data_IF_047911857557
#
_entry.id   IF_047911857557
#
_cell.length_a   1.000
_cell.length_b   1.000
_cell.length_c   1.000
_cell.angle_alpha   90.00
_cell.angle_beta   90.00
_cell.angle_gamma   90.00
#
_symmetry.space_group_name_H-M   'P 1'
#
loop_
_entity.id
_entity.type
_entity.pdbx_description
1 polymer ?
#
# COMPACT_ATOMS: atom_id res chain seq x y z
N UNK A 1 1.53 -0.01 3.54
CA UNK A 1 2.63 -1.08 3.24
C UNK A 1 3.21 -1.91 4.05
N UNK A 2 3.54 -1.47 5.31
CA UNK A 2 4.10 -2.39 6.19
C UNK A 2 3.38 -4.19 6.25
N UNK A 3 2.10 -3.43 6.30
CA UNK A 3 1.14 -5.14 6.20
C UNK A 3 0.92 -5.99 5.27
N UNK A 4 1.39 -5.20 4.03
CA UNK A 4 1.56 -5.69 2.91
C UNK A 4 2.90 -6.98 2.78
N UNK A 5 4.10 -6.65 3.47
CA UNK A 5 5.64 -6.96 3.74
C UNK A 5 5.12 -8.05 4.75
N UNK A 6 4.23 -8.10 5.55
CA UNK A 6 4.12 -9.16 6.50
C UNK A 6 3.60 -10.45 5.71
N UNK A 7 2.39 -10.16 5.30
CA UNK A 7 1.71 -10.95 4.00
C UNK A 7 2.62 -11.26 3.06
N UNK A 8 3.05 -11.19 3.12
CA UNK A 8 4.80 -11.51 2.08
C UNK A 8 5.64 -12.67 2.36
N UNK A 9 5.50 -12.35 3.57
CA UNK A 9 6.44 -12.50 4.69
C UNK A 9 5.71 -14.28 4.75
N UNK A 10 4.53 -13.73 5.48
CA UNK A 10 4.07 -15.19 5.51
C UNK A 10 3.90 -16.21 4.16
N UNK A 11 3.49 -15.97 3.35
CA UNK A 11 3.29 -16.15 2.11
C UNK A 11 4.58 -17.18 1.65
N UNK A 12 5.60 -16.50 2.21
CA UNK A 12 7.34 -16.82 1.66
C UNK A 12 7.38 -18.48 2.31
N UNK A 13 7.06 -18.04 4.37
CA UNK A 13 7.14 -19.01 5.26
C UNK A 13 6.01 -19.02 5.96
N UNK A 14 5.39 -19.95 5.38
CA UNK A 14 3.88 -19.70 5.95
C UNK A 14 3.77 -20.62 7.64
N UNK A 15 5.07 -21.23 7.62
CA UNK A 15 4.77 -22.04 9.10
C UNK A 15 5.96 -21.27 10.30
N UNK A 16 6.42 -20.06 9.97
CA UNK A 16 7.73 -18.93 10.85
C UNK A 16 6.68 -18.18 11.62
N UNK A 17 5.26 -18.24 11.41
CA UNK A 17 4.40 -17.15 12.11
C UNK A 17 3.14 -18.04 13.05
N UNK A 18 2.90 -17.45 14.01
CA UNK A 18 1.68 -17.46 14.52
C UNK A 18 0.52 -17.01 14.13
N UNK A 19 0.65 -15.68 13.74
CA UNK A 19 -0.53 -14.83 13.18
C UNK A 19 0.37 -13.20 12.95
N UNK A 20 -0.76 -12.52 12.49
CA UNK A 20 -0.43 -11.53 12.24
C UNK A 20 -1.63 -10.15 12.56
N UNK A 21 -1.32 -9.35 12.83
CA UNK A 21 -1.85 -8.14 13.55
C UNK A 21 -1.99 -7.08 12.05
N UNK A 22 -2.60 -6.59 11.98
CA UNK A 22 -2.33 -5.28 10.27
C UNK A 22 -3.59 -4.32 10.46
N UNK A 23 -2.89 -3.30 10.51
CA UNK A 23 -3.38 -1.93 10.40
C UNK A 23 -3.59 -1.28 9.10
N UNK A 24 -4.80 -0.95 8.56
CA UNK A 24 -4.91 -0.64 7.16
C UNK A 24 -3.81 -1.40 6.66
N UNK A 25 -4.06 -2.04 5.89
CA UNK A 25 -2.61 -3.37 5.32
C UNK A 25 -3.30 -2.61 4.05
N UNK A 26 -2.48 -3.18 2.98
CA UNK A 26 -2.06 -2.43 1.62
C UNK A 26 -2.22 -3.98 0.66
N UNK A 27 -3.23 -4.41 0.51
CA UNK A 27 -4.06 -5.79 -0.19
C UNK A 27 -4.68 -5.90 -1.55
N UNK A 28 -5.14 -4.49 -1.90
CA UNK A 28 -5.49 -4.43 -3.33
C UNK A 28 -5.58 -2.94 -3.83
N UNK A 29 -5.56 -2.77 -5.01
CA UNK A 29 -5.88 -1.44 -5.47
C UNK A 29 -7.57 -2.10 -5.75
N UNK A 30 -8.56 -0.58 -5.26
CA UNK A 30 -9.71 -0.48 -6.04
C UNK A 30 -9.88 -0.19 -7.45
N UNK A 31 -10.64 -1.07 -8.69
CA UNK A 31 -10.65 -0.38 -10.15
C UNK A 31 -10.79 1.20 -10.25
N UNK A 32 -11.29 1.43 -9.21
CA UNK A 32 -11.59 2.92 -9.43
C UNK A 32 -10.40 4.07 -9.58
N UNK A 33 -9.43 2.95 -8.82
CA UNK A 33 -7.88 4.01 -8.67
C UNK A 33 -6.48 3.37 -9.44
N UNK A 34 -7.08 2.08 -10.16
CA UNK A 34 -6.46 1.68 -11.36
C UNK A 34 -6.19 2.89 -12.27
N UNK A 35 -4.88 2.75 -12.62
CA UNK A 35 -4.93 3.45 -14.51
C UNK A 35 -5.45 2.42 -15.33
N UNK A 36 -5.72 2.61 -16.56
CA UNK A 36 -6.29 1.52 -17.22
C UNK A 36 -4.83 1.29 -18.22
N UNK A 37 -5.11 -0.37 -17.98
CA UNK A 37 -3.94 -1.06 -18.46
C UNK A 37 -3.03 -0.60 -19.89
N UNK A 38 -3.69 -0.08 -20.59
CA UNK A 38 -2.61 0.93 -21.47
C UNK A 38 -1.40 2.16 -20.39
N UNK A 39 -2.21 2.86 -19.84
CA UNK A 39 -1.22 3.61 -19.27
C UNK A 39 -0.17 3.15 -17.99
N UNK A 40 -0.79 1.80 -17.74
CA UNK A 40 -0.07 0.91 -16.38
C UNK A 40 1.04 0.25 -17.34
N UNK A 41 0.64 -0.20 -18.23
CA UNK A 41 2.17 -0.88 -19.03
C UNK A 41 3.35 0.05 -19.63
N UNK A 42 2.35 1.55 -20.00
CA UNK A 42 3.63 2.46 -20.35
C UNK A 42 4.14 3.17 -19.10
N UNK A 43 3.48 2.98 -17.52
CA UNK A 43 4.14 3.61 -16.67
C UNK A 43 5.25 2.55 -16.39
N UNK A 44 4.99 1.18 -16.46
CA UNK A 44 6.01 0.44 -16.26
C UNK A 44 7.08 0.19 -16.77
N UNK A 45 6.86 0.23 -18.52
CA UNK A 45 8.20 0.58 -19.38
C UNK A 45 9.06 2.13 -19.00
N UNK A 46 7.81 3.20 -18.77
CA UNK A 46 9.19 4.29 -18.37
C UNK A 46 9.88 4.30 -16.98
N UNK A 47 9.27 3.16 -15.84
CA UNK A 47 9.53 2.99 -14.83
C UNK A 47 11.33 2.01 -14.88
N UNK A 48 11.46 1.46 -16.15
CA UNK A 48 12.97 0.88 -16.48
C UNK A 48 13.65 2.17 -16.84
N UNK A 49 12.98 2.54 -17.66
CA UNK A 49 14.17 3.67 -18.15
C UNK A 49 14.48 4.93 -17.38
N UNK A 50 13.63 5.19 -16.35
CA UNK A 50 13.40 6.74 -15.97
C UNK A 50 13.00 6.14 -14.09
N UNK A 51 13.50 5.42 -13.62
CA UNK A 51 13.17 4.73 -12.22
C UNK A 51 13.02 5.55 -10.99
N UNK A 52 13.43 6.87 -11.18
CA UNK A 52 13.90 7.71 -10.00
C UNK A 52 12.78 9.12 -10.55
N UNK A 53 12.56 8.86 -11.82
CA UNK A 53 11.52 9.76 -12.26
C UNK A 53 10.16 10.59 -11.48
N UNK A 54 9.97 11.61 -10.76
CA UNK A 54 8.77 11.72 -9.64
C UNK A 54 7.55 12.31 -10.70
N UNK A 55 6.66 11.57 -11.28
CA UNK A 55 5.84 11.85 -12.51
C UNK A 55 4.68 11.94 -11.71
N UNK A 56 4.30 11.91 -10.18
CA UNK A 56 2.73 12.02 -9.83
C UNK A 56 2.90 13.31 -8.92
N UNK A 57 2.24 14.13 -8.69
CA UNK A 57 1.62 15.30 -8.07
C UNK A 57 2.05 15.34 -6.29
N UNK A 58 2.67 16.11 -6.17
CA UNK A 58 2.88 15.93 -4.88
C UNK A 58 1.46 16.64 -3.87
N UNK A 59 0.89 16.09 -3.23
CA UNK A 59 -0.29 16.30 -2.74
C UNK A 59 -0.24 16.28 -1.25
N UNK A 60 -0.48 17.37 0.07
CA UNK A 60 -0.17 17.13 1.28
C UNK A 60 -1.62 15.72 1.76
N UNK A 61 -0.81 14.33 1.71
CA UNK A 61 -2.02 13.82 2.57
C UNK A 61 -2.66 13.25 4.11
N UNK A 62 -1.47 14.32 4.88
CA UNK A 62 -1.08 14.54 6.51
C UNK A 62 -2.77 14.61 6.75
N UNK A 63 -3.63 15.56 6.29
CA UNK A 63 -4.97 15.37 6.99
C UNK A 63 -5.66 14.55 6.40
N UNK A 64 -5.93 13.95 5.67
CA UNK A 64 -6.51 12.50 5.50
C UNK A 64 -6.00 11.21 6.54
N UNK A 65 -4.28 11.52 6.76
CA UNK A 65 -3.91 10.37 8.07
C UNK A 65 -4.84 10.56 9.27
N UNK A 66 -4.56 11.91 9.83
CA UNK A 66 -4.87 12.26 10.81
C UNK A 66 -5.51 13.03 11.09
N UNK A 67 -7.02 12.28 12.08
CA UNK A 67 -8.40 13.27 12.41
C UNK A 67 -8.18 14.00 13.42
N UNK A 68 -6.92 14.02 14.53
CA UNK A 68 -6.57 14.66 15.30
C UNK A 68 -5.89 15.79 15.23
N UNK A 69 -6.25 16.94 15.15
CA UNK A 69 -5.40 18.12 14.82
C UNK A 69 -4.02 18.00 15.47
N UNK A 70 -3.80 17.69 16.50
CA UNK A 70 -2.30 17.68 17.52
C UNK A 70 -1.48 16.58 16.97
N UNK A 71 -2.09 15.39 16.84
CA UNK A 71 -0.84 14.38 15.88
C UNK A 71 -0.74 15.26 14.55
N UNK A 72 -1.75 15.48 13.96
CA UNK A 72 -1.73 16.71 12.62
C UNK A 72 -0.35 17.60 12.41
N UNK A 73 -0.47 18.15 13.55
CA UNK A 73 0.49 19.69 13.55
C UNK A 73 1.72 18.55 13.77
N UNK A 74 1.74 17.50 14.87
CA UNK A 74 3.51 16.45 14.63
C UNK A 74 3.78 16.11 13.68
N UNK A 75 2.76 15.51 12.70
CA UNK A 75 3.81 14.83 11.30
C UNK A 75 4.39 15.86 10.16
N UNK A 76 3.86 17.26 10.81
CA UNK A 76 4.76 18.23 9.99
C UNK A 76 6.32 18.41 10.47
N UNK A 77 6.43 17.85 11.40
CA UNK A 77 7.77 17.54 12.40
C UNK A 77 8.48 16.69 11.95
N UNK A 78 8.20 15.69 11.26
CA UNK A 78 8.62 14.33 11.59
C UNK A 78 9.85 14.51 10.29
N UNK A 79 10.99 15.02 10.85
CA UNK A 79 12.79 15.14 9.86
C UNK A 79 12.43 12.88 9.05
N UNK A 80 12.56 12.44 9.65
CA UNK A 80 12.57 10.82 9.24
C UNK A 80 11.68 10.15 8.18
N UNK A 81 10.40 11.55 8.10
CA UNK A 81 9.47 10.98 7.03
C UNK A 81 9.86 11.52 5.88
N UNK A 82 9.60 10.42 4.27
CA UNK A 82 9.79 10.97 2.98
C UNK A 82 8.56 11.49 2.58
N UNK A 83 8.81 13.05 2.50
CA UNK A 83 7.18 14.43 2.26
C UNK A 83 7.77 14.38 0.65
N UNK A 84 8.52 13.98 -0.09
CA UNK A 84 8.70 14.21 -1.80
C UNK A 84 7.82 13.13 -2.44
N UNK A 85 7.74 13.54 -3.83
CA UNK A 85 6.80 12.79 -4.52
C UNK A 85 7.34 11.39 -5.18
N UNK A 86 6.69 10.48 -4.97
CA UNK A 86 6.31 9.05 -4.96
C UNK A 86 7.34 8.94 -6.89
N UNK A 87 8.46 8.20 -6.11
CA UNK A 87 8.96 7.71 -7.65
C UNK A 87 8.63 6.60 -8.75
N UNK A 88 8.83 6.82 -9.99
CA UNK A 88 7.81 6.27 -10.64
C UNK A 88 8.07 4.53 -10.72
N UNK A 89 9.42 4.27 -10.22
CA UNK A 89 9.66 2.47 -9.83
C UNK A 89 8.73 2.09 -8.39
N UNK A 90 9.21 2.87 -7.40
CA UNK A 90 8.43 3.11 -6.30
C UNK A 90 6.81 2.68 -6.61
N UNK A 91 6.32 3.68 -7.09
CA UNK A 91 5.00 3.21 -7.31
C UNK A 91 4.26 1.98 -8.04
N UNK A 92 5.08 1.62 -9.01
CA UNK A 92 5.14 0.14 -9.96
C UNK A 92 5.44 -1.14 -8.75
N UNK A 93 6.22 -0.85 -7.74
CA UNK A 93 6.47 -2.00 -7.09
C UNK A 93 5.48 -2.20 -6.09
N UNK A 94 4.93 -0.93 -5.82
CA UNK A 94 3.54 -1.33 -5.01
C UNK A 94 2.75 -1.73 -5.41
N UNK A 95 2.38 -1.58 -6.82
CA UNK A 95 1.28 -2.14 -7.71
C UNK A 95 1.48 -3.40 -7.48
N UNK A 96 2.84 -4.35 -8.28
CA UNK A 96 2.89 -5.20 -7.94
C UNK A 96 2.73 -6.21 -6.92
N UNK A 97 3.17 -5.87 -5.91
CA UNK A 97 2.82 -5.76 -4.20
C UNK A 97 2.09 -6.49 -3.80
N UNK A 98 1.14 -5.34 -4.40
CA UNK A 98 -0.47 -5.68 -3.96
C UNK A 98 -1.21 -6.63 -4.66
N UNK A 99 -0.97 -6.26 -5.90
CA UNK A 99 -1.37 -7.67 -7.15
C UNK A 99 -1.10 -8.89 -6.89
N UNK A 100 0.43 -9.24 -6.45
CA UNK A 100 0.88 -10.16 -5.61
C UNK A 100 0.03 -10.94 -5.02
N UNK A 101 0.03 -10.14 -3.88
CA UNK A 101 -0.86 -10.10 -2.34
C UNK A 101 -2.03 -11.11 -2.78
N UNK A 102 -2.91 -10.20 -3.58
CA UNK A 102 -4.37 -10.04 -4.09
C UNK A 102 -4.51 -11.97 -4.87
N UNK A 103 -3.92 -11.71 -5.29
CA UNK A 103 -3.71 -13.29 -6.22
C UNK A 103 -3.18 -14.70 -5.45
N UNK A 104 -2.79 -14.66 -4.47
CA UNK A 104 -2.37 -15.41 -3.11
C UNK A 104 -2.84 -15.52 -1.88
N UNK A 105 -4.03 -14.26 -1.30
CA UNK A 105 -4.20 -13.96 -0.34
C UNK A 105 -5.29 -15.14 0.00
N UNK A 106 -5.60 -16.00 -0.72
CA UNK A 106 -6.47 -17.16 -0.08
C UNK A 106 -5.52 -18.66 0.28
N UNK A 107 -4.12 -18.53 -0.05
CA UNK A 107 -3.27 -19.11 0.63
C UNK A 107 -2.37 -18.74 2.26
N UNK A 108 -3.59 -17.67 2.88
CA UNK A 108 -3.13 -16.93 3.86
C UNK A 108 -3.92 -17.69 4.94
N UNK A 109 -3.37 -18.72 5.71
CA UNK A 109 -3.99 -19.90 6.76
C UNK A 109 -3.84 -19.39 8.26
N UNK A 110 -2.97 -18.49 8.52
CA UNK A 110 -2.92 -18.03 9.71
C UNK A 110 -3.50 -16.98 10.36
N UNK A 111 -4.01 -17.07 11.93
CA UNK A 111 -4.95 -16.12 12.61
C UNK A 111 -4.59 -14.68 12.39
N UNK A 112 -5.72 -13.96 11.64
CA UNK A 112 -5.37 -12.72 11.38
C UNK A 112 -6.21 -11.62 12.20
N UNK A 113 -5.86 -10.61 12.86
CA UNK A 113 -6.59 -9.13 13.40
C UNK A 113 -6.02 -8.35 12.38
N UNK A 114 -7.04 -7.84 11.91
CA UNK A 114 -7.13 -6.83 10.98
C UNK A 114 -8.35 -5.38 10.83
N UNK A 115 -7.68 -3.93 11.31
CA UNK A 115 -8.17 -3.09 12.35
C UNK A 115 -7.79 -1.83 10.74
N UNK A 116 -9.48 -1.76 10.33
CA UNK A 116 -9.31 -0.80 9.45
C UNK A 116 -10.22 0.08 9.41
N UNK A 117 -9.99 1.10 9.33
CA UNK A 117 -10.92 3.10 9.11
C UNK A 117 -11.99 2.66 8.46
N UNK A 118 -12.79 3.11 8.69
CA UNK A 118 -14.34 2.85 7.52
C UNK A 118 -13.91 4.29 6.84
N UNK A 119 -13.69 5.47 7.14
CA UNK A 119 -13.25 6.75 6.51
C UNK A 119 -12.04 6.93 5.78
N UNK A 120 -11.28 5.51 5.91
CA UNK A 120 -9.96 5.50 4.96
C UNK A 120 -9.90 5.74 3.95
N UNK A 121 -9.82 7.08 3.28
CA UNK A 121 -9.83 7.43 1.75
C UNK A 121 -9.15 6.51 0.99
N UNK A 122 -7.66 5.69 0.97
CA UNK A 122 -6.84 5.45 0.62
C UNK A 122 -6.97 3.73 0.69
N UNK A 123 -8.19 3.57 -0.38
CA UNK A 123 -8.57 2.14 -0.68
C UNK A 123 -7.56 1.04 -1.01
N UNK A 124 -7.19 0.66 -0.32
CA UNK A 124 -6.70 -1.04 -0.35
C UNK A 124 -7.68 -1.51 0.47
N UNK A 125 -8.73 -2.09 -0.33
CA UNK A 125 -9.84 -2.99 0.50
C UNK A 125 -9.25 -4.01 0.88
N UNK A 126 -8.98 -4.77 1.65
CA UNK A 126 -8.26 -5.91 2.26
C UNK A 126 -9.50 -6.53 2.97
N UNK A 127 -10.81 -5.57 3.25
CA UNK A 127 -12.15 -5.92 3.80
C UNK A 127 -13.35 -6.61 2.70
N UNK A 128 -12.80 -6.91 1.40
CA UNK A 128 -13.57 -6.89 -0.26
C UNK A 128 -13.11 -8.43 -0.55
N UNK A 129 -11.43 -8.89 -0.29
CA UNK A 129 -11.15 -10.11 -0.42
C UNK A 129 -12.27 -11.42 0.76
N UNK A 130 -12.60 -12.25 0.19
CA UNK A 130 -13.20 -13.49 0.88
C UNK A 130 -11.95 -13.71 1.30
N UNK A 131 -11.37 -13.73 2.53
CA UNK A 131 -10.24 -14.61 3.46
C UNK A 131 -10.96 -15.38 4.00
#
# INVERSE_FOLDING_TARGET
MGGAIALKMHLKEPQAWDGLILVAPMCKFTEDVKPPQLVLNALILMSTLLPEAKLFPKKDMRPLFYRDPNKRKLSYFDVISYDDQTRLKTAVELLNAASDIEMQINKVSLPMLILHGDADSHRSYCQQVPL
#
